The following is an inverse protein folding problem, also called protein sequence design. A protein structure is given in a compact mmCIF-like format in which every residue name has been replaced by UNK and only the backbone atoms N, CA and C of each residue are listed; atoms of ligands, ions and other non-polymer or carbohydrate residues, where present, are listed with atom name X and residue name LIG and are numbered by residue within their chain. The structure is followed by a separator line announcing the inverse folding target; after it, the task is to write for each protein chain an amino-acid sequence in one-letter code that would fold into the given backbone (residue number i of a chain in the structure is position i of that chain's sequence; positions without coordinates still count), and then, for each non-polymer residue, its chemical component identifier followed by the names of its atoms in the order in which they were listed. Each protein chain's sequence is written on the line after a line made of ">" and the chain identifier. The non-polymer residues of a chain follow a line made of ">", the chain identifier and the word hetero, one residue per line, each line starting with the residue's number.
data_IF_070836901111
#
_entry.id   IF_070836901111
#
_cell.length_a   1.000
_cell.length_b   1.000
_cell.length_c   1.000
_cell.angle_alpha   90.00
_cell.angle_beta   90.00
_cell.angle_gamma   90.00
#
_symmetry.space_group_name_H-M   'P 1'
#
loop_
_entity.id
_entity.type
_entity.pdbx_description
1 polymer ?
#
# COMPACT_ATOMS: atom_id res chain seq x y z
N UNK A 1 17.66 -1.03 28.37
CA UNK A 1 16.48 -0.18 27.77
C UNK A 1 15.42 -1.12 27.74
N UNK A 2 14.35 -0.78 29.15
CA UNK A 2 13.52 -1.91 29.47
C UNK A 2 12.26 -1.40 28.70
N UNK A 3 11.76 -1.54 27.27
CA UNK A 3 10.50 -1.44 27.01
C UNK A 3 9.03 -1.83 27.88
N UNK A 4 8.96 -0.91 28.61
CA UNK A 4 7.81 -1.72 29.41
C UNK A 4 7.05 -2.05 28.80
N UNK A 5 6.13 -3.34 28.64
CA UNK A 5 5.50 -4.16 28.19
C UNK A 5 4.22 -3.68 28.65
N UNK A 6 3.72 -2.57 28.59
CA UNK A 6 2.37 -1.96 28.74
C UNK A 6 1.12 -3.19 27.91
N UNK A 7 0.05 -3.38 28.77
CA UNK A 7 -0.75 -4.09 27.98
C UNK A 7 -1.60 -3.30 27.27
N UNK A 8 -1.36 -2.33 27.35
CA UNK A 8 -1.84 -1.58 26.08
C UNK A 8 -1.20 -1.43 24.91
N UNK A 9 0.23 -1.55 24.48
CA UNK A 9 1.20 -2.14 23.12
C UNK A 9 0.95 -3.50 22.88
N UNK A 10 -0.32 -3.56 23.13
CA UNK A 10 -0.25 -4.89 22.65
C UNK A 10 -1.15 -5.23 21.39
N UNK A 11 -1.79 -4.15 20.86
CA UNK A 11 -2.34 -4.00 19.63
C UNK A 11 -1.51 -4.46 18.32
N UNK A 12 -0.42 -4.63 17.99
CA UNK A 12 0.35 -4.94 17.28
C UNK A 12 0.50 -6.52 16.63
N UNK A 13 -0.23 -7.48 18.02
CA UNK A 13 -0.53 -8.25 17.41
C UNK A 13 -1.88 -9.14 16.87
N UNK A 14 -2.36 -7.56 16.30
CA UNK A 14 -4.03 -7.99 15.58
C UNK A 14 -3.46 -7.30 14.16
N UNK A 15 -2.60 -6.78 13.74
CA UNK A 15 -2.01 -6.22 12.82
C UNK A 15 -1.05 -6.69 11.45
N UNK A 16 -1.65 -6.95 10.53
CA UNK A 16 -0.18 -7.22 10.09
C UNK A 16 0.73 -6.40 9.73
N UNK A 17 0.36 -4.85 9.52
CA UNK A 17 1.42 -3.89 9.40
C UNK A 17 1.55 -3.36 11.01
N UNK A 18 2.60 -3.84 11.32
CA UNK A 18 2.25 -3.57 13.29
C UNK A 18 3.75 -2.29 12.99
N UNK A 19 4.53 -2.41 12.24
CA UNK A 19 5.52 -1.25 11.88
C UNK A 19 5.06 0.10 11.42
N UNK A 20 3.63 0.22 10.89
CA UNK A 20 3.31 1.50 10.65
C UNK A 20 2.35 1.41 11.72
N UNK A 21 1.76 0.68 12.65
CA UNK A 21 1.03 1.19 13.72
C UNK A 21 1.47 1.73 14.78
N UNK A 22 2.94 0.94 14.57
CA UNK A 22 3.79 0.97 16.11
C UNK A 22 4.46 2.31 16.07
N UNK A 23 4.94 2.74 14.68
CA UNK A 23 5.31 3.98 13.89
C UNK A 23 4.50 5.31 14.58
N UNK A 24 3.03 5.27 14.37
CA UNK A 24 1.77 6.20 14.61
C UNK A 24 2.02 6.06 15.90
N UNK A 25 1.59 5.31 16.42
CA UNK A 25 1.48 5.34 18.03
C UNK A 25 2.69 6.22 19.02
N UNK A 26 4.07 5.63 18.58
CA UNK A 26 4.94 6.38 19.16
C UNK A 26 5.06 7.85 18.91
N UNK A 27 4.97 8.42 17.24
CA UNK A 27 5.01 9.15 17.18
C UNK A 27 3.85 10.26 17.07
N UNK A 28 2.65 9.76 17.91
CA UNK A 28 1.33 10.46 18.39
C UNK A 28 1.24 10.71 19.85
N UNK A 29 2.48 9.90 20.51
CA UNK A 29 2.42 10.08 21.99
C UNK A 29 3.04 11.89 22.68
N UNK A 30 2.27 12.09 23.01
CA UNK A 30 2.66 13.54 23.22
C UNK A 30 3.25 13.63 24.47
N UNK A 31 3.32 12.80 25.20
CA UNK A 31 3.89 12.86 27.06
C UNK A 31 5.44 12.46 26.60
N UNK A 32 5.27 11.54 25.85
CA UNK A 32 7.27 11.32 25.47
C UNK A 32 7.93 11.40 24.07
N UNK A 33 6.91 12.43 23.46
CA UNK A 33 7.84 13.00 22.26
C UNK A 33 8.54 12.28 21.61
N UNK A 34 8.61 11.12 21.58
CA UNK A 34 9.44 10.09 20.73
C UNK A 34 9.69 10.25 19.35
N UNK A 35 10.95 10.30 18.75
CA UNK A 35 11.29 10.72 17.28
C UNK A 35 12.30 9.22 16.86
N UNK A 36 11.74 9.05 15.71
CA UNK A 36 12.63 8.14 15.00
C UNK A 36 13.66 8.74 14.26
N UNK A 37 14.91 7.83 14.41
CA UNK A 37 16.10 8.22 13.78
C UNK A 37 16.40 7.35 13.14
N UNK A 38 17.00 7.47 11.46
CA UNK A 38 17.39 6.69 11.02
C UNK A 38 18.95 5.97 11.54
N UNK A 39 19.31 4.81 11.57
CA UNK A 39 20.94 4.32 11.71
C UNK A 39 21.14 3.80 10.36
N UNK A 40 22.30 4.52 10.04
CA UNK A 40 22.73 4.22 8.93
C UNK A 40 24.17 3.01 8.58
N UNK A 41 24.39 2.58 9.62
CA UNK A 41 24.90 0.81 9.85
C UNK A 41 23.86 0.38 9.63
N UNK A 42 24.51 -1.14 8.63
CA UNK A 42 23.62 -2.24 8.47
C UNK A 42 23.81 -2.80 9.77
N UNK A 43 22.47 -3.26 10.50
CA UNK A 43 22.87 -3.92 11.58
C UNK A 43 22.22 -5.67 10.83
N UNK A 44 21.50 -5.73 10.35
CA UNK A 44 20.99 -7.12 9.78
C UNK A 44 20.71 -7.41 8.20
N UNK A 45 20.73 -8.66 7.52
CA UNK A 45 20.81 -8.78 6.38
C UNK A 45 19.52 -10.18 6.03
N UNK A 46 18.23 -9.05 5.56
CA UNK A 46 17.31 -10.32 5.20
C UNK A 46 17.62 -10.92 4.07
N UNK A 47 16.49 -12.02 3.59
CA UNK A 47 16.36 -12.74 2.50
C UNK A 47 15.08 -11.89 1.48
N UNK A 48 15.41 -11.63 1.00
CA UNK A 48 14.08 -10.90 -0.39
C UNK A 48 13.15 -12.38 -0.64
N UNK A 49 12.40 -12.09 -0.73
CA UNK A 49 10.96 -13.40 -1.98
C UNK A 49 12.22 -13.83 -3.11
N UNK A 50 12.40 -15.04 -3.30
CA UNK A 50 13.03 -15.19 -4.13
C UNK A 50 12.54 -15.34 -5.53
N UNK A 51 10.12 -15.50 -5.51
CA UNK A 51 9.85 -16.12 -6.55
C UNK A 51 8.51 -15.35 -6.34
N UNK A 52 7.91 -14.60 -7.50
CA UNK A 52 7.04 -14.13 -7.92
C UNK A 52 5.85 -14.06 -7.03
N UNK A 53 5.69 -15.21 -6.68
CA UNK A 53 4.30 -15.90 -5.63
C UNK A 53 4.65 -15.58 -4.59
N UNK A 54 5.61 -15.66 -4.03
CA UNK A 54 6.11 -15.20 -2.54
C UNK A 54 6.22 -13.59 -2.06
N UNK A 55 6.31 -12.67 -3.19
CA UNK A 55 6.76 -11.85 -3.18
C UNK A 55 4.86 -10.84 -3.58
N UNK A 56 4.15 -11.60 -4.46
CA UNK A 56 3.11 -10.98 -4.09
C UNK A 56 2.14 -11.36 -2.96
N UNK A 57 2.23 -12.65 -2.30
CA UNK A 57 1.48 -12.51 -1.04
C UNK A 57 2.23 -11.75 0.04
N UNK A 58 3.81 -11.38 0.19
CA UNK A 58 3.78 -10.05 0.72
C UNK A 58 3.41 -8.95 0.30
N UNK A 59 3.49 -8.31 -0.66
CA UNK A 59 2.81 -7.15 -1.39
C UNK A 59 1.37 -6.86 -0.86
N UNK A 60 0.68 -8.00 -0.90
CA UNK A 60 -0.77 -8.62 -0.71
C UNK A 60 -0.95 -8.17 1.00
N UNK A 61 -0.10 -8.86 1.51
CA UNK A 61 -0.36 -8.68 3.12
C UNK A 61 -0.04 -7.09 3.66
N UNK A 62 0.83 -6.03 3.11
CA UNK A 62 1.41 -4.71 3.11
C UNK A 62 -0.26 -3.95 2.77
N UNK A 63 -0.52 -4.58 1.76
CA UNK A 63 -1.76 -3.44 1.29
C UNK A 63 -2.77 -3.34 2.12
N UNK A 64 -3.35 -4.97 2.41
CA UNK A 64 -4.46 -5.52 3.41
C UNK A 64 -3.84 -4.68 4.85
N UNK A 65 -3.07 -4.92 5.42
CA UNK A 65 -2.68 -4.60 6.70
C UNK A 65 -2.89 -3.33 6.60
N UNK A 66 -2.55 -2.22 5.53
CA UNK A 66 -2.21 -0.87 5.80
C UNK A 66 -3.74 -0.29 5.89
N UNK A 67 -4.49 -0.86 4.62
CA UNK A 67 -5.44 -0.57 4.15
C UNK A 67 -7.06 -0.83 5.58
N UNK A 68 -6.45 -1.68 6.31
CA UNK A 68 -7.04 -2.21 7.70
C UNK A 68 -6.65 -0.91 8.67
N UNK A 69 -5.79 -0.76 9.05
CA UNK A 69 -5.21 0.62 9.81
C UNK A 69 -5.95 1.54 9.38
N UNK A 70 -6.10 2.23 8.09
CA UNK A 70 -6.82 2.86 7.50
C UNK A 70 -8.65 3.38 8.00
N UNK A 71 -8.95 2.00 7.76
CA UNK A 71 -10.27 1.49 7.67
C UNK A 71 -11.16 1.12 8.55
N UNK A 72 -10.32 0.37 9.63
CA UNK A 72 -10.75 0.33 11.10
C UNK A 72 -10.63 0.47 11.91
N UNK A 73 -9.01 0.81 12.01
CA UNK A 73 -8.57 1.83 13.10
C UNK A 73 -8.42 3.17 12.85
N UNK A 74 -9.66 3.86 13.87
CA UNK A 74 -9.76 5.39 14.20
C UNK A 74 -8.68 5.77 14.56
N UNK A 75 -6.99 5.86 13.83
CA UNK A 75 -5.95 6.26 14.38
C UNK A 75 -6.23 7.92 14.15
N UNK A 76 -6.87 8.63 13.11
CA UNK A 76 -6.54 9.88 12.71
C UNK A 76 -7.87 10.13 13.09
N UNK A 77 -8.80 9.33 13.92
CA UNK A 77 -10.05 9.86 14.65
C UNK A 77 -10.02 9.87 16.36
N UNK A 78 -8.85 8.76 17.28
CA UNK A 78 -8.44 8.63 18.16
C UNK A 78 -8.01 10.12 18.48
N UNK A 79 -8.48 10.82 20.10
CA UNK A 79 -8.24 11.95 20.61
C UNK A 79 -6.75 11.64 21.39
N UNK A 80 -6.03 10.70 21.54
CA UNK A 80 -5.31 10.49 22.41
C UNK A 80 -4.40 10.53 21.61
N UNK A 81 -4.01 9.87 20.39
CA UNK A 81 -2.78 10.12 19.16
C UNK A 81 -3.10 11.26 18.60
N UNK A 82 -1.77 12.41 18.50
CA UNK A 82 -2.01 13.52 18.50
C UNK A 82 -0.45 14.19 17.27
N UNK A 83 -0.68 13.66 15.84
CA UNK A 83 0.19 13.80 14.82
C UNK A 83 0.38 14.85 14.08
N UNK A 84 1.54 15.75 14.22
CA UNK A 84 1.83 16.90 13.30
C UNK A 84 1.28 16.87 12.29
N UNK A 85 0.85 18.21 11.45
CA UNK A 85 0.14 18.11 10.32
C UNK A 85 1.30 17.44 9.15
N UNK A 86 2.95 17.30 9.38
CA UNK A 86 3.41 16.74 8.38
C UNK A 86 3.41 15.39 8.54
N UNK A 87 3.56 14.78 9.66
CA UNK A 87 3.61 13.24 9.89
C UNK A 87 1.89 12.83 9.56
N UNK A 88 0.99 13.88 9.37
CA UNK A 88 -0.08 13.12 9.29
C UNK A 88 -0.60 13.05 7.40
N UNK A 89 0.52 13.92 6.96
CA UNK A 89 0.50 14.12 5.43
C UNK A 89 1.42 13.06 5.48
N UNK A 90 2.54 12.48 5.95
CA UNK A 90 3.54 11.77 5.34
C UNK A 90 2.79 9.80 5.21
N UNK A 91 2.05 9.73 6.85
CA UNK A 91 1.29 8.51 6.82
C UNK A 91 0.04 8.66 5.71
N UNK A 92 -0.42 9.49 5.51
CA UNK A 92 -1.40 10.08 4.36
C UNK A 92 -1.05 9.41 3.48
N UNK A 93 -0.25 9.96 2.55
CA UNK A 93 0.57 9.76 1.29
C UNK A 93 0.94 7.99 1.56
N UNK A 94 1.30 7.86 2.16
CA UNK A 94 1.35 6.07 2.33
C UNK A 94 0.20 5.16 2.05
N UNK A 95 -0.97 5.89 2.98
CA UNK A 95 -2.22 5.21 2.77
C UNK A 95 -2.95 5.03 1.52
N UNK A 96 -2.37 6.56 0.82
CA UNK A 96 -3.18 7.23 -0.44
C UNK A 96 -2.40 6.18 -1.64
N UNK A 97 -1.15 5.77 -1.89
CA UNK A 97 -0.75 4.89 -3.08
C UNK A 97 -1.60 3.46 -2.44
N UNK A 98 -1.86 3.09 -1.85
CA UNK A 98 -2.81 1.78 -1.89
C UNK A 98 -4.41 1.93 -2.64
N UNK A 99 -4.50 3.18 -1.88
CA UNK A 99 -6.36 3.30 -2.47
C UNK A 99 -5.95 4.07 -4.25
N UNK A 100 -4.73 4.01 -4.40
CA UNK A 100 -4.92 4.43 -6.16
C UNK A 100 -5.42 2.91 -6.96
N UNK A 101 -5.52 2.32 -6.52
CA UNK A 101 -6.05 0.85 -7.30
C UNK A 101 -7.06 1.02 -7.75
N UNK A 102 -8.20 2.10 -6.92
CA UNK A 102 -9.30 2.58 -7.81
C UNK A 102 -9.40 3.23 -8.90
N UNK A 103 -8.23 4.35 -8.90
CA UNK A 103 -8.44 5.16 -10.16
C UNK A 103 -7.80 4.65 -11.30
N UNK A 104 -6.66 3.93 -11.05
CA UNK A 104 -5.86 2.67 -11.69
C UNK A 104 -7.19 2.14 -13.01
N UNK A 105 -8.44 1.63 -11.45
CA UNK A 105 -9.56 0.69 -12.40
C UNK A 105 -9.98 1.60 -12.94
N UNK A 106 -10.30 2.52 -13.07
CA UNK A 106 -11.23 3.66 -13.37
C UNK A 106 -10.76 3.72 -14.88
N UNK A 107 -9.65 4.07 -14.35
CA UNK A 107 -8.76 4.46 -16.00
C UNK A 107 -8.65 3.37 -17.16
N UNK A 108 -8.39 1.98 -16.24
CA UNK A 108 -8.72 0.97 -17.23
C UNK A 108 -10.04 0.83 -17.84
N UNK A 109 -11.22 0.51 -17.15
CA UNK A 109 -12.73 0.69 -17.26
C UNK A 109 -12.82 1.72 -18.36
N UNK A 110 -12.37 3.04 -18.39
CA UNK A 110 -13.23 3.92 -19.07
C UNK A 110 -12.77 3.66 -20.91
N UNK A 111 -11.74 3.07 -21.16
CA UNK A 111 -11.37 3.18 -22.76
C UNK A 111 -12.69 1.66 -22.73
N UNK A 112 -12.62 1.30 -22.02
CA UNK A 112 -13.71 0.00 -22.22
C UNK A 112 -15.32 -0.51 -22.28
N UNK A 113 -15.68 0.96 -21.41
CA UNK A 113 -16.89 1.91 -21.63
C UNK A 113 -16.74 2.03 -22.86
N UNK A 114 -16.26 3.40 -23.59
CA UNK A 114 -16.08 3.53 -24.58
C UNK A 114 -16.15 2.89 -25.70
N UNK A 115 -15.94 1.79 -26.23
CA UNK A 115 -15.90 0.77 -27.11
C UNK A 115 -16.47 -0.03 -27.25
N UNK A 116 -17.53 -0.56 -25.92
CA UNK A 116 -18.62 -0.88 -26.38
C UNK A 116 -20.32 -0.18 -26.38
N UNK A 117 -20.19 1.28 -25.76
CA UNK A 117 -21.05 2.18 -25.51
C UNK A 117 -21.10 3.13 -26.74
N UNK A 118 -19.72 3.56 -27.25
CA UNK A 118 -19.49 4.98 -28.11
C UNK A 118 -19.53 6.31 -27.10
N UNK A 119 -19.86 6.04 -26.21
CA UNK A 119 -19.60 7.60 -25.47
C UNK A 119 -18.22 7.84 -24.65
N UNK A 120 -18.10 8.71 -25.04
CA UNK A 120 -16.91 9.41 -24.89
C UNK A 120 -16.46 9.94 -22.95
N UNK A 121 -16.13 9.34 -22.37
CA UNK A 121 -15.82 9.43 -21.32
C UNK A 121 -15.29 10.66 -20.67
N UNK A 122 -14.62 11.46 -21.46
CA UNK A 122 -14.17 12.99 -21.90
C UNK A 122 -13.80 13.36 -23.15
N UNK A 123 -14.15 14.79 -23.32
CA UNK A 123 -14.07 15.26 -24.49
C UNK A 123 -12.69 15.81 -24.46
N UNK A 124 -11.73 14.63 -25.26
CA UNK A 124 -10.08 14.87 -24.81
C UNK A 124 -10.02 15.46 -26.10
N UNK A 125 -10.64 15.86 -26.86
CA UNK A 125 -10.52 16.21 -28.56
C UNK A 125 -10.87 17.77 -28.68
N UNK A 126 -10.38 19.02 -27.65
CA UNK A 126 -10.73 20.07 -27.55
C UNK A 126 -9.65 20.78 -26.98
N UNK A 127 -9.65 21.99 -27.89
CA UNK A 127 -7.78 22.67 -27.75
C UNK A 127 -8.07 23.09 -26.51
N UNK A 128 -8.87 23.39 -25.50
CA UNK A 128 -8.51 23.94 -24.02
C UNK A 128 -7.98 22.64 -23.40
N UNK A 129 -8.53 21.59 -23.61
CA UNK A 129 -7.87 20.06 -23.10
C UNK A 129 -6.67 20.06 -22.78
N UNK A 130 -6.36 20.21 -24.29
CA UNK A 130 -4.76 20.10 -24.64
C UNK A 130 -3.50 21.01 -24.05
N UNK A 131 -4.62 22.59 -23.83
CA UNK A 131 -3.65 23.38 -23.27
C UNK A 131 -3.58 23.51 -21.66
N UNK A 132 -4.50 22.82 -21.22
CA UNK A 132 -4.40 22.31 -19.32
C UNK A 132 -3.97 21.25 -19.18
N UNK A 133 -3.99 19.91 -20.45
CA UNK A 133 -3.45 18.82 -20.12
C UNK A 133 -1.97 18.61 -20.05
N UNK A 134 -1.28 19.01 -21.40
CA UNK A 134 0.09 18.94 -21.63
C UNK A 134 0.98 19.70 -20.50
N UNK A 135 0.78 20.52 -20.33
CA UNK A 135 1.32 21.49 -19.11
C UNK A 135 1.36 20.83 -17.98
N UNK A 136 0.36 20.30 -17.13
CA UNK A 136 -0.25 19.36 -15.99
C UNK A 136 1.11 17.74 -16.35
N UNK A 137 1.19 17.39 -17.29
CA UNK A 137 1.63 16.02 -17.56
C UNK A 137 2.94 16.32 -17.41
N UNK A 138 3.35 17.54 -18.11
CA UNK A 138 5.23 17.77 -18.06
C UNK A 138 5.66 18.25 -16.69
N UNK A 139 4.88 19.15 -16.54
CA UNK A 139 5.15 19.32 -14.86
C UNK A 139 5.21 18.26 -13.68
N UNK A 140 4.11 17.36 -13.74
CA UNK A 140 3.79 16.07 -13.21
C UNK A 140 4.95 15.16 -13.44
N UNK A 141 5.49 14.87 -14.81
CA UNK A 141 6.81 14.56 -15.10
C UNK A 141 7.85 14.56 -14.46
N UNK A 142 8.25 16.25 -14.69
CA UNK A 142 9.78 16.82 -13.86
C UNK A 142 9.60 16.65 -12.49
N UNK A 143 8.28 16.95 -11.63
CA UNK A 143 8.82 17.03 -10.63
C UNK A 143 8.55 15.78 -9.62
N UNK A 144 8.09 14.27 -10.59
CA UNK A 144 8.80 12.96 -10.40
C UNK A 144 10.01 12.84 -10.84
N UNK A 145 10.45 13.27 -11.76
CA UNK A 145 11.84 13.08 -12.05
C UNK A 145 12.81 13.71 -11.07
N UNK A 146 12.58 14.71 -10.68
CA UNK A 146 13.38 15.51 -9.42
C UNK A 146 13.24 15.12 -8.32
N UNK A 147 12.42 14.91 -8.04
CA UNK A 147 11.90 13.84 -6.51
C UNK A 147 12.72 12.19 -6.37
N UNK A 148 12.47 11.71 -7.86
CA UNK A 148 13.30 10.43 -7.86
C UNK A 148 14.76 10.38 -8.24
N UNK A 149 15.58 11.92 -7.97
CA UNK A 149 16.59 11.57 -8.87
C UNK A 149 17.78 10.74 -8.22
N UNK A 150 18.11 9.79 -9.41
CA UNK A 150 19.02 8.91 -8.88
C UNK A 150 18.51 7.37 -8.77
N UNK A 151 17.24 7.39 -8.83
CA UNK A 151 16.44 6.27 -8.60
C UNK A 151 15.80 5.92 -9.93
N UNK A 152 15.26 4.35 -10.46
CA UNK A 152 14.99 4.21 -11.64
C UNK A 152 13.74 4.52 -11.38
N UNK A 153 13.25 5.41 -11.41
CA UNK A 153 11.23 5.67 -11.89
C UNK A 153 10.33 5.10 -12.22
N UNK A 154 11.20 4.42 -13.54
CA UNK A 154 10.12 3.53 -14.72
C UNK A 154 10.02 1.82 -13.48
N UNK A 155 10.88 1.46 -13.40
CA UNK A 155 10.13 0.48 -12.43
C UNK A 155 9.68 0.64 -11.09
N UNK A 156 9.43 1.65 -10.15
CA UNK A 156 8.67 2.37 -9.67
C UNK A 156 7.05 2.19 -9.97
N UNK A 157 7.08 3.10 -11.02
CA UNK A 157 5.83 3.48 -11.97
C UNK A 157 4.98 1.84 -12.77
N UNK A 158 5.98 0.78 -13.10
CA UNK A 158 5.31 -0.02 -13.73
C UNK A 158 4.86 -1.35 -12.47
N UNK A 159 5.60 -1.15 -11.43
CA UNK A 159 5.30 -1.54 -10.47
C UNK A 159 4.09 -1.46 -10.10
N UNK A 160 3.97 -0.24 -9.77
CA UNK A 160 2.81 0.07 -9.04
C UNK A 160 1.40 0.07 -9.66
N UNK A 161 1.59 0.20 -11.55
CA UNK A 161 0.55 -0.29 -11.74
C UNK A 161 0.65 -1.64 -12.14
N UNK A 162 1.10 -2.47 -11.93
CA UNK A 162 1.11 -4.18 -12.28
C UNK A 162 0.42 -4.53 -10.95
N UNK A 163 0.72 -4.03 -9.48
CA UNK A 163 -0.01 -4.12 -8.63
C UNK A 163 -1.30 -4.12 -8.06
N UNK A 164 -1.90 -2.87 -9.34
CA UNK A 164 -3.35 -2.06 -8.87
C UNK A 164 -4.80 -3.27 -8.66
N UNK A 165 -4.63 -4.33 -9.48
CA UNK A 165 -5.76 -5.48 -9.16
C UNK A 165 -5.47 -6.19 -7.81
N UNK A 166 -4.22 -5.93 -7.19
CA UNK A 166 -4.24 -7.19 -5.96
C UNK A 166 -4.62 -5.97 -5.12
N UNK A 167 -4.26 -4.45 -5.12
CA UNK A 167 -4.59 -4.18 -3.82
C UNK A 167 -6.05 -3.62 -4.16
N UNK A 168 -6.51 -3.60 -5.64
CA UNK A 168 -8.30 -3.77 -5.10
C UNK A 168 -8.68 -5.04 -4.31
N UNK A 169 -7.99 -6.12 -4.97
CA UNK A 169 -8.38 -7.13 -3.89
C UNK A 169 -8.17 -7.13 -2.48
N UNK A 170 -7.13 -6.16 -2.11
CA UNK A 170 -6.72 -6.02 -0.87
C UNK A 170 -7.94 -5.17 0.08
N UNK A 171 -8.18 -4.26 -0.84
CA UNK A 171 -9.29 -3.31 -0.26
C UNK A 171 -10.78 -3.60 -0.07
N UNK A 172 -11.25 -4.78 -1.39
CA UNK A 172 -12.43 -5.28 -0.77
C UNK A 172 -12.15 -6.65 0.14
N UNK A 173 -11.48 -7.17 0.35
CA UNK A 173 -10.94 -8.25 1.48
C UNK A 173 -10.90 -7.08 3.00
N UNK A 174 -10.49 -6.47 3.23
CA UNK A 174 -10.76 -5.54 4.22
C UNK A 174 -12.30 -5.12 4.44
N UNK A 175 -12.83 -4.62 3.06
CA UNK A 175 -14.01 -3.83 3.21
C UNK A 175 -14.74 -4.75 3.56
N UNK A 176 -15.01 -6.12 3.43
CA UNK A 176 -15.59 -7.34 3.76
C UNK A 176 -15.66 -8.15 5.13
N UNK A 177 -14.71 -7.26 5.96
CA UNK A 177 -14.24 -7.50 7.21
C UNK A 177 -13.42 -8.90 7.72
N UNK A 178 -12.57 -9.50 6.25
CA UNK A 178 -12.21 -10.63 6.19
C UNK A 178 -10.61 -10.27 7.13
N UNK A 179 -10.30 -10.65 8.64
CA UNK A 179 -9.09 -10.28 8.75
C UNK A 179 -7.99 -11.23 8.43
N UNK A 180 -7.35 -10.11 7.70
CA UNK A 180 -5.94 -10.74 7.21
C UNK A 180 -4.93 -11.70 8.06
N UNK A 181 -5.17 -13.32 7.85
CA UNK A 181 -4.22 -13.83 8.58
C UNK A 181 -2.52 -13.36 8.55
N UNK A 182 -1.17 -13.31 9.38
CA UNK A 182 -0.30 -13.57 9.05
C UNK A 182 0.17 -14.53 8.55
N UNK A 183 0.51 -15.33 7.32
CA UNK A 183 0.78 -16.15 7.17
C UNK A 183 2.49 -15.31 6.74
N UNK A 184 3.53 -16.28 7.72
CA UNK A 184 4.48 -16.16 7.29
C UNK A 184 5.12 -16.49 5.46
N UNK A 185 5.80 -16.16 5.25
CA UNK A 185 6.94 -15.68 3.49
C UNK A 185 7.69 -16.79 3.49
N UNK A 186 7.22 -17.88 2.72
CA UNK A 186 8.47 -19.05 2.77
C UNK A 186 9.59 -17.89 2.46
N UNK A 187 10.72 -18.55 2.87
CA UNK A 187 12.25 -18.41 2.38
C UNK A 187 12.78 -18.96 1.16
N UNK A 188 12.03 -20.21 1.17
CA UNK A 188 12.46 -21.47 -0.01
C UNK A 188 12.00 -20.76 -1.16
N UNK A 189 12.22 -21.25 -2.49
CA UNK A 189 12.07 -21.10 -3.56
C UNK A 189 11.01 -22.16 -3.39
N UNK A 190 9.50 -21.63 -3.88
CA UNK A 190 8.16 -22.69 -4.09
C UNK A 190 8.51 -23.17 -5.45
N UNK A 191 8.97 -24.49 -5.74
CA UNK A 191 8.65 -25.45 -6.76
C UNK A 191 7.27 -25.54 -7.00
N UNK A 192 6.71 -24.84 -8.64
CA UNK A 192 5.52 -25.45 -8.97
C UNK A 192 4.60 -24.24 -9.17
N UNK A 193 4.20 -24.37 -10.00
CA UNK A 193 2.67 -24.12 -10.47
C UNK A 193 1.81 -24.45 -9.88
N UNK A 194 1.97 -24.86 -8.22
CA UNK A 194 0.65 -25.94 -7.99
C UNK A 194 -0.30 -24.38 -7.28
N UNK A 195 -1.57 -25.01 -7.50
CA UNK A 195 -2.87 -24.69 -7.35
C UNK A 195 -3.23 -23.41 -6.82
N UNK A 196 -1.58 -23.03 -6.06
CA UNK A 196 -1.72 -21.63 -4.68
C UNK A 196 -2.28 -20.14 -5.26
N UNK A 197 -1.77 -20.53 -6.57
CA UNK A 197 -1.97 -19.02 -7.66
C UNK A 197 -3.48 -18.68 -8.14
N UNK A 198 -4.01 -20.21 -8.01
CA UNK A 198 -5.45 -20.26 -9.06
C UNK A 198 -6.48 -20.09 -7.49
N UNK A 199 -5.92 -20.39 -6.04
CA UNK A 199 -6.59 -20.08 -5.19
C UNK A 199 -6.01 -18.92 -4.17
N UNK A 200 -5.25 -18.02 -4.65
CA UNK A 200 -5.01 -16.96 -4.50
C UNK A 200 -5.96 -15.81 -5.02
N UNK A 201 -6.42 -16.15 -6.60
CA UNK A 201 -7.30 -15.63 -7.21
C UNK A 201 -8.99 -16.05 -7.13
N UNK A 202 -9.02 -17.02 -6.75
CA UNK A 202 -10.35 -17.47 -7.10
C UNK A 202 -10.94 -17.50 -5.16
N UNK A 203 -10.35 -16.87 -3.96
CA UNK A 203 -11.35 -16.64 -3.36
C UNK A 203 -10.69 -17.72 -2.03
N UNK A 204 -10.30 -16.99 -1.13
CA UNK A 204 -10.03 -17.98 0.13
C UNK A 204 -8.93 -19.01 0.31
N UNK A 205 -7.92 -18.75 0.22
CA UNK A 205 -6.80 -19.76 0.28
C UNK A 205 -6.89 -20.10 2.13
N UNK A 206 -8.09 -21.54 2.34
CA UNK A 206 -7.47 -22.27 3.58
C UNK A 206 -6.36 -23.11 3.31
N UNK A 207 -5.13 -22.42 3.36
CA UNK A 207 -4.03 -23.62 3.53
C UNK A 207 -4.21 -24.02 4.94
N UNK A 208 -5.04 -25.36 4.77
CA UNK A 208 -4.89 -26.19 6.28
C UNK A 208 -3.55 -26.80 6.32
N UNK A 209 -3.00 -26.51 7.04
CA UNK A 209 -2.14 -27.59 7.96
C UNK A 209 -2.68 -28.64 8.83
#
# INVERSE_FOLDING_TARGET
>A
MHVAYDTELTPYKFHVSEDIYTSILLHGDREHRWRSVMHPEIESKMLSPQDLLTWMIQRFKYAAGSLDILLHDTIFRNSKIKLSIAQTLMYGTTFWSYLACLWNTVFLISPLVYLFTGILPVSAYSTPFYLHFLPFFLFSELAFMFGMWGISAWDGKSSYLSLFAMNLRALVTVLRGEKTKFHVTPKERQSGWDTGCTAVYAGGCQIAY
#
